data_IF_994067488316
#
_entry.id   IF_994067488316
#
_cell.length_a   1.000
_cell.length_b   1.000
_cell.length_c   1.000
_cell.angle_alpha   90.00
_cell.angle_beta   90.00
_cell.angle_gamma   90.00
#
_symmetry.space_group_name_H-M   'P 1'
#
loop_
_entity.id
_entity.type
_entity.pdbx_description
1 polymer ?
#
# COMPACT_ATOMS: atom_id res chain seq x y z
N UNK A 1 -3.68 -14.06 -4.25
CA UNK A 1 -2.63 -13.12 -4.06
C UNK A 1 -2.07 -13.04 -2.59
N UNK A 2 -1.20 -13.03 -2.29
CA UNK A 2 -0.21 -12.95 -0.80
C UNK A 2 -1.35 -11.05 -0.32
N UNK A 3 -1.69 -11.34 0.30
CA UNK A 3 -2.05 -9.87 1.30
C UNK A 3 -0.88 -9.86 2.33
N UNK A 4 -0.66 -8.51 2.70
CA UNK A 4 0.35 -8.25 3.57
C UNK A 4 -0.98 -8.23 5.19
N UNK A 5 -0.40 -9.26 6.02
CA UNK A 5 -0.74 -9.18 7.28
C UNK A 5 -2.08 -7.96 8.24
N UNK A 6 -2.63 -7.71 8.07
CA UNK A 6 -3.52 -6.53 8.94
C UNK A 6 -2.75 -5.88 9.61
N UNK A 7 -1.68 -6.45 10.38
CA UNK A 7 -0.98 -6.28 11.43
C UNK A 7 0.25 -4.98 10.32
N UNK A 8 0.94 -5.50 9.14
CA UNK A 8 1.62 -4.67 8.37
C UNK A 8 1.04 -3.91 7.56
N UNK A 9 -0.01 -4.15 7.39
CA UNK A 9 -0.98 -3.26 6.62
C UNK A 9 -1.28 -2.17 7.46
N UNK A 10 -1.31 -1.87 8.66
CA UNK A 10 -1.91 -0.85 9.52
C UNK A 10 -0.30 -0.17 9.82
N UNK A 11 1.14 -0.68 9.99
CA UNK A 11 1.88 -0.16 9.76
C UNK A 11 2.63 0.74 8.80
N UNK A 12 1.88 -0.06 7.38
CA UNK A 12 2.11 0.80 6.36
C UNK A 12 1.53 2.33 5.69
N UNK A 13 0.40 2.02 6.65
CA UNK A 13 -1.01 2.64 6.15
C UNK A 13 -0.43 3.93 7.26
N UNK A 14 0.30 3.91 8.39
CA UNK A 14 0.82 4.88 9.45
C UNK A 14 2.12 5.71 8.51
N UNK A 15 2.52 4.77 7.77
CA UNK A 15 4.18 5.56 7.43
C UNK A 15 3.96 6.03 6.11
N UNK A 16 3.02 5.44 5.27
CA UNK A 16 2.38 6.46 3.64
C UNK A 16 1.81 7.67 4.86
N UNK A 17 0.86 7.09 5.74
CA UNK A 17 0.15 8.90 6.11
C UNK A 17 1.34 9.49 6.60
N UNK A 18 2.20 9.23 7.42
CA UNK A 18 3.44 10.22 8.07
C UNK A 18 4.38 10.94 6.99
N UNK A 19 4.78 10.20 5.41
CA UNK A 19 5.23 10.83 4.75
C UNK A 19 4.99 10.86 3.74
N UNK A 20 3.52 11.55 3.44
CA UNK A 20 2.75 12.37 2.65
C UNK A 20 1.79 13.47 3.33
N UNK A 21 2.16 13.34 5.05
CA UNK A 21 1.59 14.48 5.73
C UNK A 21 1.12 15.58 5.27
N UNK A 22 1.92 16.41 4.53
CA UNK A 22 1.48 17.80 4.22
C UNK A 22 0.84 17.63 2.95
N UNK A 23 0.82 16.82 1.67
CA UNK A 23 0.35 16.57 0.52
C UNK A 23 -1.04 15.77 1.01
N UNK A 24 -1.51 15.49 1.68
CA UNK A 24 -2.74 15.00 2.04
C UNK A 24 -3.47 16.00 3.20
N UNK A 25 -3.18 16.44 4.08
CA UNK A 25 -3.41 17.18 5.20
C UNK A 25 -4.59 18.13 4.60
N UNK A 26 -4.59 18.66 3.03
CA UNK A 26 -6.04 19.15 2.87
C UNK A 26 -7.01 18.72 2.39
N UNK A 27 -7.32 17.25 2.19
CA UNK A 27 -7.93 16.11 2.14
C UNK A 27 -8.85 15.86 3.20
N UNK A 28 -10.27 16.12 3.07
CA UNK A 28 -11.09 15.81 4.40
C UNK A 28 -10.79 14.27 4.89
N UNK A 29 -10.82 14.15 6.28
CA UNK A 29 -10.28 12.39 6.46
C UNK A 29 -10.53 11.18 5.75
N UNK A 30 -12.15 11.52 5.71
CA UNK A 30 -12.49 10.55 4.67
C UNK A 30 -11.53 10.13 3.55
N UNK A 31 -11.16 10.74 2.45
CA UNK A 31 -10.86 10.52 1.31
C UNK A 31 -9.14 10.87 1.42
N UNK A 32 -8.40 11.30 2.57
CA UNK A 32 -7.39 10.40 2.99
C UNK A 32 -7.30 8.92 3.42
N UNK A 33 -8.26 8.55 4.37
CA UNK A 33 -8.86 7.31 4.05
C UNK A 33 -8.42 6.40 3.20
N UNK A 34 -9.35 6.73 2.27
CA UNK A 34 -9.68 6.27 1.08
C UNK A 34 -8.10 6.35 -0.11
N UNK A 35 -7.51 7.27 0.17
CA UNK A 35 -6.19 7.87 -0.74
C UNK A 35 -5.02 6.58 -0.30
N UNK A 36 -5.09 6.67 0.63
CA UNK A 36 -3.94 5.63 1.79
C UNK A 36 -4.67 4.27 1.71
N UNK A 37 -5.75 3.51 1.42
CA UNK A 37 -6.46 2.25 1.19
C UNK A 37 -6.11 2.02 -0.37
N UNK A 38 -6.44 3.08 -0.97
CA UNK A 38 -5.77 2.51 -2.37
C UNK A 38 -4.29 2.17 -2.61
N UNK A 39 -3.52 3.26 -2.18
CA UNK A 39 -2.01 3.30 -2.43
C UNK A 39 -1.70 2.17 -1.70
N UNK A 40 -2.03 1.60 -0.80
CA UNK A 40 -1.65 0.16 -0.14
C UNK A 40 -2.05 -0.89 -1.06
N UNK A 41 -2.91 -0.87 -1.44
CA UNK A 41 -4.02 -1.90 -2.13
C UNK A 41 -3.47 -1.96 -3.56
N UNK A 42 -2.66 -0.59 -4.51
CA UNK A 42 -2.20 -0.84 -5.27
C UNK A 42 -0.49 -1.66 -5.67
N UNK A 43 0.15 -0.87 -4.33
CA UNK A 43 1.36 -1.59 -3.95
C UNK A 43 1.40 -2.84 -3.72
N UNK A 44 0.34 -3.59 -2.95
CA UNK A 44 0.43 -5.28 -2.78
C UNK A 44 0.10 -5.34 -4.37
N UNK A 45 -1.15 -5.02 -5.05
CA UNK A 45 -0.80 -5.78 -6.29
C UNK A 45 0.86 -5.59 -7.10
N UNK A 46 1.10 -4.51 -7.05
CA UNK A 46 2.40 -4.36 -7.71
C UNK A 46 3.45 -5.75 -7.40
N UNK A 47 3.90 -5.70 -6.18
CA UNK A 47 4.93 -6.80 -5.50
C UNK A 47 4.13 -8.18 -6.08
N UNK A 48 2.56 -8.15 -5.52
CA UNK A 48 2.01 -9.91 -6.02
C UNK A 48 2.41 -10.15 -7.73
N UNK A 49 2.25 -9.05 -8.61
CA UNK A 49 2.88 -9.93 -9.75
C UNK A 49 4.29 -9.60 -10.18
N UNK A 50 5.46 -8.59 -9.34
CA UNK A 50 6.36 -8.75 -9.75
C UNK A 50 6.92 -9.98 -9.21
N UNK A 51 6.81 -10.34 -8.13
CA UNK A 51 7.26 -11.34 -7.16
C UNK A 51 6.50 -12.76 -7.77
N UNK A 52 5.37 -13.02 -8.39
CA UNK A 52 5.59 -13.65 -9.51
C UNK A 52 6.04 -13.81 -11.31
N UNK A 53 6.92 -12.48 -11.05
CA UNK A 53 7.52 -12.66 -12.27
C UNK A 53 8.85 -13.44 -12.22
N UNK A 54 9.65 -12.79 -10.95
CA UNK A 54 10.40 -13.27 -10.22
C UNK A 54 10.78 -14.76 -9.82
N UNK A 55 9.49 -15.27 -9.64
CA UNK A 55 9.51 -17.33 -9.49
C UNK A 55 9.47 -17.93 -10.64
N UNK A 56 8.91 -17.24 -11.66
CA UNK A 56 8.85 -17.63 -13.12
C UNK A 56 10.22 -17.62 -14.07
N UNK A 57 11.65 -16.77 -14.08
CA UNK A 57 12.08 -16.66 -13.96
C UNK A 57 13.34 -17.82 -13.30
N UNK A 58 13.28 -18.22 -12.14
CA UNK A 58 13.99 -18.97 -11.70
C UNK A 58 14.30 -20.49 -11.93
N UNK A 59 12.99 -20.68 -13.14
CA UNK A 59 12.71 -22.08 -13.33
C UNK A 59 13.51 -22.30 -14.90
#
# INVERSE_FOLDING_TARGET
>A
MKQIADKDRKELEAKLAHVFDEEIDELPSELRAILLDDMITAFENRLNVLNSLTLKTAL
#
